data_IF_458067796218
#
_entry.id   IF_458067796218
#
_cell.length_a   1.000
_cell.length_b   1.000
_cell.length_c   1.000
_cell.angle_alpha   90.00
_cell.angle_beta   90.00
_cell.angle_gamma   90.00
#
_symmetry.space_group_name_H-M   'P 1'
#
loop_
_entity.id
_entity.type
_entity.pdbx_description
1 polymer ?
#
# COMPACT_ATOMS: atom_id res chain seq x y z
N UNK A 1 22.01 15.07 17.48
CA UNK A 1 21.53 14.48 16.34
C UNK A 1 21.50 15.43 15.53
N UNK A 2 22.36 15.17 14.19
CA UNK A 2 21.99 16.24 13.11
C UNK A 2 21.09 16.18 12.47
N UNK A 3 20.15 17.57 12.26
CA UNK A 3 18.82 17.37 11.56
C UNK A 3 19.16 16.83 9.87
N UNK A 4 18.19 16.46 9.37
CA UNK A 4 17.82 16.18 7.84
C UNK A 4 16.56 17.09 7.56
N UNK A 5 16.86 17.92 6.15
CA UNK A 5 16.14 18.04 5.17
C UNK A 5 15.54 16.76 4.50
N UNK A 6 13.86 16.75 4.27
CA UNK A 6 13.44 15.92 3.89
C UNK A 6 12.68 16.32 2.14
N UNK A 7 12.89 15.60 1.40
CA UNK A 7 12.59 15.87 -0.02
C UNK A 7 11.41 15.15 -0.59
N UNK A 8 10.44 15.25 -1.07
CA UNK A 8 9.23 14.66 -1.44
C UNK A 8 8.92 14.74 -2.64
N UNK A 9 9.62 13.80 -4.20
CA UNK A 9 8.81 13.97 -5.41
C UNK A 9 7.60 13.65 -5.10
N UNK A 10 6.59 14.50 -5.73
CA UNK A 10 5.01 15.05 -5.75
C UNK A 10 4.80 15.25 -7.09
N UNK A 11 5.77 15.54 -8.35
CA UNK A 11 5.58 16.09 -10.01
C UNK A 11 4.88 15.35 -10.60
N UNK A 12 4.77 13.80 -10.14
CA UNK A 12 4.37 12.42 -11.52
C UNK A 12 3.10 13.35 -11.61
N UNK A 13 2.67 12.80 -12.63
CA UNK A 13 1.19 12.55 -13.64
C UNK A 13 0.23 11.70 -13.31
N UNK A 14 1.43 10.86 -12.81
CA UNK A 14 0.56 9.26 -12.60
C UNK A 14 -0.60 8.41 -13.92
N UNK A 15 0.18 8.54 -14.80
CA UNK A 15 -0.65 8.17 -16.32
C UNK A 15 -1.37 7.11 -16.10
N UNK A 16 -0.74 6.08 -15.43
CA UNK A 16 -1.00 4.51 -15.01
C UNK A 16 -2.26 4.50 -14.12
N UNK A 17 -2.27 5.89 -13.29
CA UNK A 17 -3.74 5.39 -12.97
C UNK A 17 -4.80 6.48 -13.63
N UNK A 18 -4.76 6.80 -14.24
CA UNK A 18 -5.78 7.73 -14.90
C UNK A 18 -7.17 6.71 -15.34
N UNK A 19 -8.42 7.45 -15.14
CA UNK A 19 -8.88 8.05 -14.77
C UNK A 19 -8.26 8.97 -13.62
N UNK A 20 -8.65 8.01 -12.38
CA UNK A 20 -8.00 8.71 -11.08
C UNK A 20 -7.15 9.87 -10.58
N UNK A 21 -6.21 10.12 -11.71
CA UNK A 21 -4.95 11.45 -11.63
C UNK A 21 -5.60 12.51 -12.15
N UNK A 22 -6.96 12.10 -13.31
CA UNK A 22 -7.58 13.32 -13.94
C UNK A 22 -8.14 13.90 -12.93
N UNK A 23 -8.78 13.60 -11.42
CA UNK A 23 -9.40 14.74 -10.62
C UNK A 23 -8.15 14.39 -9.15
N UNK A 24 -7.49 13.87 -9.08
CA UNK A 24 -6.96 13.92 -7.87
C UNK A 24 -5.36 13.27 -8.09
N UNK A 25 -4.48 14.20 -7.99
CA UNK A 25 -3.29 14.42 -7.97
C UNK A 25 -2.74 13.16 -7.49
N UNK A 26 -1.57 12.28 -7.71
CA UNK A 26 -1.13 10.99 -7.61
C UNK A 26 -0.77 11.17 -5.73
N UNK A 27 -0.29 12.25 -5.08
CA UNK A 27 0.12 12.22 -3.76
C UNK A 27 -1.20 12.79 -2.94
N UNK A 28 -2.29 12.69 -3.06
CA UNK A 28 -3.43 13.06 -2.51
C UNK A 28 -4.74 12.33 -3.04
N UNK A 29 -4.33 10.80 -3.69
CA UNK A 29 -5.05 9.78 -3.65
C UNK A 29 -5.58 9.35 -2.12
N UNK A 30 -6.60 9.16 -1.82
CA UNK A 30 -6.91 8.98 -0.38
C UNK A 30 -6.88 7.41 0.18
N UNK A 31 -5.99 7.36 1.37
CA UNK A 31 -5.62 5.48 1.62
C UNK A 31 -6.79 5.58 2.87
N UNK A 32 -7.94 4.67 2.72
CA UNK A 32 -8.56 4.56 4.15
C UNK A 32 -8.89 6.28 4.73
N UNK A 33 -9.24 7.51 4.23
CA UNK A 33 -10.04 8.77 4.69
C UNK A 33 -8.47 9.74 4.41
N UNK A 34 -7.07 9.04 4.40
CA UNK A 34 -6.08 9.74 4.34
C UNK A 34 -5.19 9.88 2.90
N UNK A 35 -4.79 11.32 2.61
CA UNK A 35 -3.57 10.97 1.49
C UNK A 35 -2.62 10.70 1.39
N UNK A 36 -2.25 9.63 0.53
CA UNK A 36 -0.93 9.09 0.44
C UNK A 36 0.14 9.89 1.09
N UNK A 37 -0.08 11.08 0.68
CA UNK A 37 1.39 11.60 1.03
C UNK A 37 1.25 12.07 2.42
N UNK A 38 0.03 12.00 2.85
CA UNK A 38 0.29 11.98 4.47
C UNK A 38 0.72 11.00 5.14
N UNK A 39 0.71 9.27 4.54
CA UNK A 39 1.34 8.75 5.19
C UNK A 39 3.03 8.75 5.34
N UNK A 40 3.25 9.07 3.93
CA UNK A 40 5.19 9.68 4.20
C UNK A 40 5.21 10.51 5.15
N UNK A 41 4.63 11.89 5.35
CA UNK A 41 4.53 12.67 6.33
C UNK A 41 4.55 11.97 7.68
N UNK A 42 4.26 11.14 8.20
CA UNK A 42 3.54 10.55 9.18
C UNK A 42 4.98 9.51 9.30
N UNK A 43 5.45 8.76 8.19
CA UNK A 43 6.98 8.15 8.90
C UNK A 43 7.81 8.82 8.98
N UNK A 44 7.81 10.37 8.13
CA UNK A 44 8.88 11.23 8.49
C UNK A 44 8.92 11.99 9.73
N UNK A 45 7.67 11.57 10.62
CA UNK A 45 7.34 12.43 11.68
C UNK A 45 8.51 11.92 12.67
N UNK A 46 8.46 10.67 12.66
CA UNK A 46 9.41 10.28 13.58
C UNK A 46 11.26 10.91 13.88
N UNK A 47 11.41 11.17 12.72
CA UNK A 47 12.69 11.89 12.41
C UNK A 47 13.13 13.26 12.87
N UNK A 48 14.71 13.38 13.48
CA UNK A 48 15.16 14.64 13.65
C UNK A 48 15.09 15.59 12.37
N UNK A 49 13.70 15.65 11.72
CA UNK A 49 13.71 16.66 10.43
C UNK A 49 13.60 17.96 10.69
N UNK A 50 14.00 18.76 9.65
CA UNK A 50 14.48 20.47 9.58
C UNK A 50 13.18 20.96 8.63
N UNK A 51 13.37 21.04 7.31
CA UNK A 51 12.43 21.25 6.77
C UNK A 51 11.98 19.89 5.64
N UNK A 52 10.59 20.40 4.65
CA UNK A 52 10.15 19.44 4.19
C UNK A 52 9.94 20.33 2.83
N UNK A 53 10.77 19.93 1.23
CA UNK A 53 10.34 20.35 0.05
C UNK A 53 9.65 19.43 -0.99
N UNK A 54 8.27 19.67 -1.45
CA UNK A 54 7.83 19.41 -2.04
C UNK A 54 7.76 19.55 -3.75
N UNK A 55 8.06 19.29 -4.59
CA UNK A 55 8.24 19.32 -5.90
C UNK A 55 7.03 19.19 -6.74
N UNK A 56 6.53 20.28 -7.43
CA UNK A 56 4.96 20.27 -7.62
C UNK A 56 4.95 20.32 -9.47
N UNK A 57 3.70 19.55 -9.84
CA UNK A 57 3.77 19.45 -11.63
C UNK A 57 1.99 19.45 -11.79
N UNK A 58 1.92 18.42 -12.21
CA UNK A 58 0.44 17.94 -12.22
C UNK A 58 0.06 18.11 -11.18
N UNK A 59 -1.61 19.11 -11.04
CA UNK A 59 -2.17 19.74 -10.82
C UNK A 59 -1.62 19.84 -8.87
N UNK A 60 -0.93 20.79 -9.84
CA UNK A 60 0.00 21.55 -8.48
C UNK A 60 -1.16 22.65 -7.35
N UNK A 61 -2.66 23.08 -7.67
CA UNK A 61 -3.06 23.69 -6.90
C UNK A 61 -3.88 23.06 -5.61
N UNK A 62 -4.02 21.06 -6.33
CA UNK A 62 -4.37 20.78 -4.90
C UNK A 62 -3.87 20.14 -4.13
N UNK A 63 -2.54 20.55 -4.28
CA UNK A 63 -1.54 20.03 -3.32
C UNK A 63 -1.03 21.56 -2.56
N UNK A 64 -0.99 22.35 -3.47
CA UNK A 64 -1.24 24.02 -2.78
C UNK A 64 -1.85 24.36 -1.75
N UNK A 65 -3.22 23.89 -2.00
CA UNK A 65 -4.12 23.69 -0.88
C UNK A 65 -4.45 23.14 -0.34
N UNK A 66 -3.66 21.44 -0.06
CA UNK A 66 -3.59 20.50 0.94
C UNK A 66 -3.15 20.99 2.40
N UNK A 67 -1.19 21.66 1.48
CA UNK A 67 -0.02 21.80 2.27
C UNK A 67 -0.60 23.40 3.19
N UNK A 68 -1.23 24.17 2.52
CA UNK A 68 -1.78 25.57 3.24
C UNK A 68 -2.63 24.94 4.08
N UNK A 69 -3.49 24.21 4.54
CA UNK A 69 -4.24 23.70 5.70
C UNK A 69 -3.58 22.77 6.48
N UNK A 70 -2.46 22.17 6.09
CA UNK A 70 -1.58 20.98 6.84
C UNK A 70 -1.25 22.29 7.92
N UNK A 71 -1.07 20.89 9.22
CA UNK A 71 -0.32 21.89 10.70
C UNK A 71 1.39 22.13 10.30
N UNK A 72 1.57 21.40 9.16
CA UNK A 72 3.31 21.65 9.08
C UNK A 72 3.33 22.64 7.84
N UNK A 73 2.27 23.47 7.78
CA UNK A 73 2.85 24.30 6.32
C UNK A 73 3.91 25.14 6.36
N UNK A 74 4.25 25.80 7.73
CA UNK A 74 5.28 26.53 7.82
C UNK A 74 6.60 26.21 7.98
N UNK A 75 6.90 24.62 7.59
CA UNK A 75 7.92 23.88 7.41
C UNK A 75 8.19 23.21 6.03
N UNK A 76 6.98 23.33 5.59
CA UNK A 76 7.32 22.97 4.10
C UNK A 76 7.39 24.04 3.22
N UNK A 77 7.61 23.35 2.00
CA UNK A 77 8.50 24.88 1.01
C UNK A 77 8.13 23.85 -0.31
N UNK A 78 7.63 24.70 -1.49
CA UNK A 78 6.83 24.00 -2.91
C UNK A 78 7.73 24.20 -3.76
N UNK A 79 8.16 23.18 -4.56
CA UNK A 79 9.05 23.50 -5.73
C UNK A 79 8.27 23.28 -7.07
N UNK A 80 7.67 24.20 -7.90
CA UNK A 80 6.74 23.93 -8.82
C UNK A 80 7.55 24.00 -10.02
N UNK A 81 7.62 22.96 -10.32
CA UNK A 81 8.18 22.62 -12.43
C UNK A 81 7.19 22.98 -13.19
N UNK A 82 7.50 24.13 -14.14
CA UNK A 82 7.06 24.58 -15.39
C UNK A 82 6.73 22.94 -16.54
N UNK A 83 7.82 22.09 -16.34
CA UNK A 83 7.81 21.56 -17.01
C UNK A 83 8.32 19.79 -16.16
N UNK A 84 8.26 18.44 -16.29
CA UNK A 84 8.67 17.58 -15.91
C UNK A 84 10.41 17.51 -15.70
N UNK A 85 10.60 17.94 -14.82
CA UNK A 85 12.17 17.78 -14.47
C UNK A 85 13.17 16.45 -14.21
N UNK A 86 11.81 15.59 -13.99
CA UNK A 86 12.31 14.13 -13.74
C UNK A 86 13.08 13.73 -12.51
N UNK A 87 13.47 12.92 -12.15
CA UNK A 87 14.59 12.46 -10.59
C UNK A 87 14.60 13.02 -10.31
N UNK A 88 16.27 13.64 -11.30
CA UNK A 88 17.43 14.15 -10.94
C UNK A 88 17.07 15.96 -11.25
N UNK A 89 16.26 16.10 -11.85
CA UNK A 89 16.17 17.43 -11.97
C UNK A 89 15.16 18.27 -11.18
N UNK A 90 14.57 17.31 -10.19
CA UNK A 90 13.55 17.53 -9.18
C UNK A 90 14.55 17.95 -8.24
N UNK A 91 15.62 17.31 -7.92
CA UNK A 91 16.85 17.90 -6.84
C UNK A 91 17.68 18.68 -7.47
N UNK A 92 17.82 18.79 -8.73
CA UNK A 92 18.58 19.81 -8.91
C UNK A 92 18.18 21.21 -8.74
N UNK A 93 16.14 21.69 -9.06
CA UNK A 93 15.82 22.57 -8.98
C UNK A 93 15.81 22.99 -7.24
N UNK A 94 15.69 21.49 -6.69
CA UNK A 94 15.62 22.26 -4.97
C UNK A 94 16.90 22.41 -4.48
N UNK A 95 18.45 22.93 -5.01
CA UNK A 95 19.76 22.41 -4.47
C UNK A 95 20.22 23.28 -3.60
N UNK A 96 19.94 24.58 -3.74
CA UNK A 96 19.88 25.46 -2.72
C UNK A 96 19.36 24.95 -0.98
N UNK A 97 17.98 24.39 -1.09
CA UNK A 97 17.23 23.85 -0.01
C UNK A 97 18.16 22.29 0.91
N UNK A 98 18.30 21.94 -0.28
CA UNK A 98 18.91 19.91 -0.21
C UNK A 98 20.48 20.35 0.00
N UNK A 99 21.12 21.49 -0.60
CA UNK A 99 22.78 21.37 -0.18
C UNK A 99 22.81 22.27 1.34
N UNK A 100 21.86 22.64 2.14
CA UNK A 100 21.62 22.63 3.59
C UNK A 100 22.54 21.74 4.46
N UNK A 101 22.43 20.57 4.26
CA UNK A 101 22.97 19.12 4.64
C UNK A 101 22.43 18.03 4.32
N UNK A 102 22.85 16.90 4.90
CA UNK A 102 22.06 15.85 4.73
C UNK A 102 20.56 15.56 4.35
N UNK A 103 20.03 14.95 3.15
CA UNK A 103 18.69 15.15 3.24
C UNK A 103 17.96 13.52 2.86
N UNK A 104 16.96 13.36 3.09
CA UNK A 104 15.92 12.01 3.28
C UNK A 104 15.28 12.14 1.67
N UNK A 105 15.22 11.23 0.68
CA UNK A 105 14.13 11.79 -0.52
C UNK A 105 13.62 10.31 0.03
N UNK A 106 11.79 10.74 -0.43
CA UNK A 106 11.23 9.47 -0.16
C UNK A 106 9.99 10.04 -1.44
N UNK A 107 9.85 9.07 -2.08
CA UNK A 107 8.74 9.71 -3.25
C UNK A 107 7.38 9.24 -2.36
N UNK A 108 6.31 10.54 -2.94
CA UNK A 108 5.09 10.42 -2.48
C UNK A 108 3.69 9.18 -3.00
N UNK A 109 4.42 8.27 -3.58
CA UNK A 109 3.65 6.86 -4.52
C UNK A 109 4.10 6.05 -2.93
N UNK A 110 4.73 5.68 -2.16
CA UNK A 110 5.15 4.63 -1.40
C UNK A 110 4.69 4.45 -0.30
N UNK A 111 3.81 3.82 0.32
CA UNK A 111 3.11 3.19 1.35
C UNK A 111 3.96 2.72 1.67
N UNK A 112 4.93 2.27 3.24
CA UNK A 112 5.72 2.13 3.69
C UNK A 112 5.85 1.89 5.92
N UNK A 113 6.48 1.06 5.95
CA UNK A 113 6.62 1.28 7.83
C UNK A 113 8.07 1.42 7.71
N UNK A 114 9.13 1.41 6.67
CA UNK A 114 10.16 1.16 7.00
C UNK A 114 10.93 2.12 8.36
N UNK A 115 11.54 1.60 8.74
CA UNK A 115 11.97 2.20 10.23
C UNK A 115 13.51 3.20 9.44
N UNK A 116 12.97 4.76 9.06
CA UNK A 116 13.55 5.41 8.57
C UNK A 116 14.39 5.55 9.49
N UNK A 117 14.64 6.17 10.78
CA UNK A 117 16.01 5.84 12.00
C UNK A 117 16.91 5.65 11.70
N UNK A 118 16.51 3.77 11.46
CA UNK A 118 17.87 2.71 11.55
C UNK A 118 18.40 3.40 9.62
N UNK A 119 17.61 3.78 8.78
CA UNK A 119 18.32 4.06 7.61
C UNK A 119 19.26 5.59 7.69
N UNK A 120 19.10 6.31 8.07
CA UNK A 120 19.68 7.25 8.90
C UNK A 120 20.88 6.80 9.55
N UNK A 121 20.68 6.25 10.33
CA UNK A 121 21.74 5.90 10.94
C UNK A 121 23.10 4.77 10.51
N UNK A 122 22.52 4.40 9.90
CA UNK A 122 23.57 3.50 8.75
C UNK A 122 23.77 4.16 7.74
N UNK A 123 23.05 5.16 7.33
CA UNK A 123 23.57 6.74 6.30
C UNK A 123 24.79 7.11 6.67
N UNK A 124 25.23 7.21 7.95
CA UNK A 124 26.25 8.31 8.59
C UNK A 124 27.32 7.45 8.96
N UNK A 125 27.06 6.36 9.87
CA UNK A 125 28.12 5.19 9.64
C UNK A 125 28.69 4.82 8.41
N UNK A 126 27.92 4.71 7.24
CA UNK A 126 28.62 4.11 6.25
C UNK A 126 29.69 4.84 5.24
N UNK A 127 29.49 6.53 5.46
CA UNK A 127 29.95 7.62 4.85
C UNK A 127 29.53 7.35 3.45
N UNK A 128 28.57 7.35 3.25
CA UNK A 128 28.04 6.72 1.57
C UNK A 128 27.40 7.91 1.29
N UNK A 129 28.33 8.71 -0.23
CA UNK A 129 27.53 9.31 -0.70
C UNK A 129 26.25 9.91 -0.90
N UNK A 130 25.67 8.20 -1.01
CA UNK A 130 24.00 7.67 -0.61
C UNK A 130 23.49 6.37 -0.45
N UNK A 131 22.78 6.49 0.00
CA UNK A 131 22.43 5.34 0.56
C UNK A 131 20.69 5.02 0.28
N UNK A 132 20.93 3.97 -0.82
CA UNK A 132 19.35 3.44 -1.48
C UNK A 132 18.88 1.96 -0.17
N UNK A 133 17.41 2.70 -0.03
CA UNK A 133 16.79 1.49 0.82
C UNK A 133 16.38 0.73 -0.51
N UNK A 134 16.40 -0.82 0.36
CA UNK A 134 16.35 -1.67 -1.00
C UNK A 134 15.80 -3.09 -0.04
N UNK A 135 15.04 -3.89 -0.74
CA UNK A 135 14.87 -4.68 -0.32
C UNK A 135 14.53 -6.43 -1.49
N UNK A 136 14.35 -7.30 -1.18
CA UNK A 136 14.42 -8.38 -2.12
C UNK A 136 12.97 -8.67 -2.55
N UNK A 137 12.56 -7.73 -3.54
CA UNK A 137 11.20 -8.12 -3.87
C UNK A 137 10.94 -8.13 -5.56
N UNK A 138 11.33 -9.60 -5.72
CA UNK A 138 11.91 -10.43 -7.54
C UNK A 138 10.70 -9.26 -8.52
N UNK A 139 9.39 -9.17 -8.28
CA UNK A 139 8.68 -7.83 -9.17
C UNK A 139 9.38 -6.71 -9.39
N UNK A 140 10.05 -5.98 -8.69
CA UNK A 140 10.31 -4.64 -8.44
C UNK A 140 12.24 -4.65 -8.45
N UNK A 141 12.90 -6.12 -8.73
CA UNK A 141 14.23 -5.83 -8.56
C UNK A 141 14.92 -5.30 -9.85
N UNK A 142 15.23 -3.99 -10.19
CA UNK A 142 15.78 -3.23 -11.11
C UNK A 142 17.32 -2.65 -10.54
N UNK A 143 17.75 -2.45 -9.12
CA UNK A 143 19.51 -2.09 -8.86
C UNK A 143 19.99 -3.63 -8.28
N UNK A 144 21.03 -3.52 -9.41
CA UNK A 144 22.62 -4.42 -8.98
C UNK A 144 22.83 -4.19 -8.07
N UNK A 145 23.60 -5.07 -7.00
CA UNK A 145 24.59 -4.52 -5.99
C UNK A 145 25.39 -5.45 -5.50
N UNK A 146 26.51 -5.02 -5.05
CA UNK A 146 27.93 -6.04 -5.22
C UNK A 146 27.69 -7.00 -3.65
N UNK A 147 28.55 -8.30 -3.46
CA UNK A 147 28.66 -8.35 -2.22
C UNK A 147 29.14 -7.32 -1.24
N UNK A 148 29.59 -6.34 -1.15
CA UNK A 148 29.98 -5.33 -0.19
C UNK A 148 28.57 -4.43 -0.11
N UNK A 149 27.27 -4.74 -0.91
CA UNK A 149 26.45 -3.97 -0.95
C UNK A 149 26.40 -2.64 -1.16
N UNK A 150 27.06 -2.78 -2.37
CA UNK A 150 27.41 -1.22 -3.37
C UNK A 150 26.76 -1.10 -4.76
N UNK A 151 25.86 -0.12 -5.17
CA UNK A 151 25.24 -0.26 -6.76
C UNK A 151 26.65 -0.29 -7.53
N UNK A 152 25.81 -1.27 -8.41
CA UNK A 152 26.71 -1.84 -10.10
C UNK A 152 26.05 -1.16 -11.14
N UNK A 153 24.92 -1.18 -11.21
CA UNK A 153 23.84 -0.87 -12.48
C UNK A 153 22.47 -1.15 -11.81
N UNK A 154 21.84 -0.23 -12.38
CA UNK A 154 20.05 -0.31 -12.56
C UNK A 154 19.86 -0.36 -14.16
N UNK A 155 18.62 -1.20 -13.58
CA UNK A 155 18.13 -1.67 -15.32
C UNK A 155 16.81 -2.91 -14.96
N UNK A 156 15.87 -3.17 -15.96
CA UNK A 156 14.82 -4.48 -16.14
C UNK A 156 16.20 -5.46 -16.48
N UNK A 157 16.31 -6.87 -16.35
CA UNK A 157 16.69 -8.10 -17.18
C UNK A 157 18.05 -7.93 -17.78
N UNK A 158 18.45 -9.03 -17.85
CA UNK A 158 20.40 -9.07 -18.24
C UNK A 158 21.06 -8.59 -17.21
N UNK A 159 21.40 -9.20 -16.36
CA UNK A 159 22.89 -9.11 -15.99
C UNK A 159 23.84 -8.50 -16.94
N UNK A 160 24.39 -7.37 -16.51
CA UNK A 160 25.72 -7.32 -17.16
C UNK A 160 26.40 -8.66 -17.49
N UNK A 161 27.16 -8.66 -18.47
CA UNK A 161 27.75 -9.90 -18.37
C UNK A 161 29.50 -10.06 -18.04
N UNK A 162 29.16 -8.68 -17.93
CA UNK A 162 30.78 -8.38 -16.67
C UNK A 162 30.65 -8.05 -15.51
N UNK A 163 29.68 -7.98 -15.09
CA UNK A 163 29.49 -7.54 -12.85
C UNK A 163 28.53 -8.64 -12.45
N UNK A 164 29.38 -8.97 -11.56
CA UNK A 164 28.07 -10.22 -10.24
C UNK A 164 27.75 -8.84 -9.35
N UNK A 165 26.42 -9.18 -9.12
CA UNK A 165 25.76 -8.73 -8.28
C UNK A 165 24.69 -9.67 -7.63
N UNK A 166 23.93 -9.36 -6.93
CA UNK A 166 22.43 -8.95 -6.90
C UNK A 166 21.29 -8.24 -7.05
N UNK A 167 20.40 -8.58 -7.98
CA UNK A 167 18.98 -7.65 -7.87
C UNK A 167 18.51 -7.88 -6.73
N UNK A 168 17.98 -6.12 -6.74
CA UNK A 168 17.11 -5.98 -5.67
C UNK A 168 15.90 -5.08 -6.02
N UNK A 169 15.07 -4.70 -5.06
CA UNK A 169 14.15 -3.46 -5.25
C UNK A 169 14.88 -2.47 -4.54
N UNK A 170 14.75 -1.15 -5.22
CA UNK A 170 14.70 -0.19 -4.47
C UNK A 170 13.36 0.42 -4.20
N UNK A 171 13.36 0.78 -3.31
CA UNK A 171 12.11 0.99 -2.45
C UNK A 171 11.32 2.49 -2.44
N UNK A 172 12.33 3.23 -3.33
CA UNK A 172 11.67 5.24 -3.75
C UNK A 172 11.86 5.61 -2.25
N UNK A 173 12.91 5.23 -1.82
CA UNK A 173 13.60 5.57 -0.78
C UNK A 173 15.15 5.91 -0.45
N UNK A 174 16.23 7.01 -0.20
CA UNK A 174 17.02 6.97 -0.43
C UNK A 174 17.77 8.33 0.71
N UNK A 175 18.96 8.56 1.41
CA UNK A 175 19.45 9.22 2.24
C UNK A 175 20.90 9.81 1.04
N UNK A 176 21.52 11.12 1.23
CA UNK A 176 21.95 11.64 0.03
C UNK A 176 22.73 12.68 1.32
N UNK A 177 23.89 12.95 0.52
CA UNK A 177 25.01 13.88 1.20
C UNK A 177 24.53 14.99 -0.31
N UNK A 178 25.02 16.14 0.37
CA UNK A 178 24.71 17.67 -0.57
C UNK A 178 25.61 17.04 -1.40
N UNK A 179 26.74 17.05 -1.49
CA UNK A 179 28.10 16.51 -2.87
C UNK A 179 27.54 15.78 -3.53
N UNK A 180 26.34 15.13 -3.77
CA UNK A 180 25.64 14.29 -4.98
C UNK A 180 24.82 14.96 -5.56
N UNK A 181 24.52 16.61 -5.66
CA UNK A 181 23.74 17.62 -6.68
C UNK A 181 25.09 17.81 -7.26
N UNK A 182 26.46 18.01 -7.04
CA UNK A 182 26.96 17.90 -8.28
C UNK A 182 27.24 17.16 -9.45
N UNK A 183 26.81 15.93 -9.23
CA UNK A 183 26.53 14.70 -10.04
C UNK A 183 24.93 15.30 -10.91
N UNK A 184 24.24 15.85 -10.65
CA UNK A 184 22.95 16.23 -11.31
C UNK A 184 23.12 18.06 -12.08
N UNK A 185 22.72 17.80 -13.87
CA UNK A 185 22.89 18.35 -14.29
C UNK A 185 21.44 19.60 -13.83
N UNK A 186 21.43 20.81 -14.79
CA UNK A 186 20.27 21.55 -14.45
C UNK A 186 19.54 21.28 -16.05
N UNK A 187 17.70 21.37 -15.45
CA UNK A 187 16.52 20.61 -16.16
C UNK A 187 16.79 19.46 -15.96
N UNK A 188 16.04 18.67 -17.26
CA UNK A 188 15.57 17.49 -17.13
C UNK A 188 16.44 16.19 -16.84
N UNK A 189 16.94 15.56 -15.60
CA UNK A 189 17.87 14.86 -15.48
C UNK A 189 16.72 13.62 -14.84
N UNK A 190 17.74 12.59 -14.21
CA UNK A 190 17.57 11.08 -13.75
C UNK A 190 18.13 10.76 -12.76
N UNK A 191 17.80 10.56 -11.28
CA UNK A 191 18.86 10.28 -10.65
C UNK A 191 20.07 9.06 -10.64
N UNK A 192 19.22 7.80 -11.56
CA UNK A 192 20.22 7.13 -11.88
C UNK A 192 21.20 7.43 -12.59
N UNK A 193 21.26 7.98 -13.57
CA UNK A 193 22.54 8.42 -14.30
C UNK A 193 23.88 9.09 -13.36
N UNK A 194 23.05 9.96 -12.57
CA UNK A 194 23.85 10.51 -11.37
C UNK A 194 24.66 9.24 -10.89
N UNK A 195 23.66 8.67 -10.20
CA UNK A 195 23.97 7.25 -9.02
C UNK A 195 24.90 6.97 -10.26
N UNK A 196 24.89 6.25 -11.34
CA UNK A 196 25.63 5.51 -12.20
C UNK A 196 27.33 6.45 -12.35
N UNK A 197 27.04 7.95 -12.88
CA UNK A 197 27.74 8.64 -13.15
C UNK A 197 28.94 9.06 -12.04
N UNK A 198 28.35 8.77 -10.43
CA UNK A 198 29.23 8.62 -9.26
C UNK A 198 29.93 7.43 -8.97
N UNK A 199 29.22 6.45 -9.16
CA UNK A 199 29.61 5.33 -9.04
C UNK A 199 31.56 5.01 -10.22
N UNK A 200 31.06 4.94 -10.98
CA UNK A 200 32.03 5.50 -12.00
C UNK A 200 33.15 6.65 -11.67
N UNK A 201 32.79 7.34 -11.08
CA UNK A 201 34.38 7.81 -10.21
C UNK A 201 34.25 7.73 -8.94
N UNK A 202 34.19 6.16 -8.79
CA UNK A 202 34.81 6.05 -7.57
C UNK A 202 33.99 6.31 -5.98
N UNK A 203 32.67 6.96 -6.15
CA UNK A 203 32.22 7.17 -4.63
C UNK A 203 31.42 6.12 -4.64
N UNK A 204 31.02 6.37 -3.54
CA UNK A 204 30.27 4.79 -2.28
C UNK A 204 28.73 5.14 -2.84
N UNK A 205 28.20 4.63 -3.13
CA UNK A 205 26.44 4.45 -3.56
C UNK A 205 26.42 3.28 -2.69
N UNK A 206 25.96 3.40 -1.57
CA UNK A 206 25.43 1.96 -0.59
C UNK A 206 24.14 1.66 -1.04
N UNK A 207 23.81 0.51 -0.42
CA UNK A 207 22.24 0.26 -0.20
C UNK A 207 22.05 -0.06 1.50
N UNK A 208 20.96 0.15 1.79
CA UNK A 208 20.17 -0.77 3.13
C UNK A 208 19.14 -1.45 2.95
N UNK A 209 19.49 -2.71 2.92
CA UNK A 209 18.73 -3.46 3.49
C UNK A 209 17.50 -3.58 4.45
N UNK A 210 16.24 -2.97 4.22
CA UNK A 210 15.17 -2.66 4.95
C UNK A 210 14.64 -3.66 5.48
N UNK A 211 15.09 -5.51 5.06
CA UNK A 211 14.62 -6.47 5.44
C UNK A 211 15.71 -7.41 6.53
N UNK A 212 16.84 -6.62 6.57
CA UNK A 212 17.85 -7.34 7.43
C UNK A 212 18.07 -6.76 8.36
N UNK A 213 18.41 -7.65 9.70
CA UNK A 213 18.59 -7.05 11.21
C UNK A 213 17.18 -6.42 12.27
N UNK A 214 16.34 -7.01 12.02
CA UNK A 214 15.43 -6.77 12.68
C UNK A 214 14.86 -7.75 13.48
N UNK A 215 14.60 -7.56 14.99
CA UNK A 215 13.66 -8.44 15.34
C UNK A 215 12.32 -8.34 14.86
N UNK A 216 11.50 -9.04 14.34
CA UNK A 216 10.16 -8.20 13.77
C UNK A 216 9.68 -8.98 12.67
N UNK A 217 8.10 -8.60 11.84
CA UNK A 217 7.55 -8.94 10.53
C UNK A 217 9.00 -8.09 9.91
N UNK A 218 9.02 -8.41 8.42
CA UNK A 218 9.36 -7.87 7.57
C UNK A 218 8.35 -6.30 7.22
N UNK A 219 9.24 -5.21 7.40
CA UNK A 219 8.64 -3.83 6.58
C UNK A 219 7.92 -4.40 5.77
N UNK A 220 6.57 -3.63 6.05
CA UNK A 220 5.22 -3.21 4.68
C UNK A 220 5.85 -2.03 3.39
N UNK A 221 5.99 -2.45 2.28
CA UNK A 221 6.20 -1.62 1.44
C UNK A 221 5.51 -1.68 0.25
N UNK A 222 4.77 -0.59 -0.46
CA UNK A 222 4.05 -1.08 -1.86
C UNK A 222 4.37 0.59 -2.49
N UNK A 223 4.26 0.36 -3.95
CA UNK A 223 4.43 1.39 -4.68
C UNK A 223 2.63 1.55 -5.26
N UNK A 224 1.98 2.75 -4.98
CA UNK A 224 0.25 2.88 -5.39
C UNK A 224 0.71 2.93 -7.32
N UNK A 225 1.30 2.64 -7.83
CA UNK A 225 1.36 3.02 -8.89
C UNK A 225 0.59 2.63 -10.45
N UNK A 226 -0.46 1.92 -10.15
CA UNK A 226 -1.12 1.50 -10.99
C UNK A 226 -2.95 1.32 -10.26
N UNK A 227 -4.29 1.31 -10.69
CA UNK A 227 -5.26 0.91 -9.66
C UNK A 227 -5.17 -0.73 -8.87
N UNK A 228 -4.74 -1.54 -9.74
CA UNK A 228 -4.30 -2.84 -8.74
C UNK A 228 -3.86 -2.77 -8.06
N UNK A 229 -2.52 -1.65 -7.92
CA UNK A 229 -1.66 -1.84 -6.83
C UNK A 229 -1.59 -0.82 -5.67
N UNK A 230 -2.68 0.26 -6.17
CA UNK A 230 -3.22 1.26 -5.34
C UNK A 230 -4.18 0.41 -4.63
N UNK A 231 -5.38 -0.35 -5.06
CA UNK A 231 -6.28 -1.37 -4.53
C UNK A 231 -5.71 -2.35 -3.78
N UNK A 232 -5.07 -2.98 -4.06
CA UNK A 232 -4.09 -4.33 -3.08
C UNK A 232 -3.61 -2.71 -2.51
N UNK A 233 -3.14 -2.22 -2.03
CA UNK A 233 -2.09 -1.56 -0.76
C UNK A 233 -3.60 -0.67 0.11
N UNK A 234 -4.51 -0.07 -0.57
CA UNK A 234 -6.02 0.09 0.28
C UNK A 234 -6.07 -1.36 1.57
N UNK A 235 -6.45 -2.46 0.33
CA UNK A 235 -6.93 -3.12 1.14
C UNK A 235 -5.98 -4.07 2.59
N UNK A 236 -5.23 -4.15 2.07
CA UNK A 236 -3.74 -4.70 2.88
C UNK A 236 -3.46 -3.35 4.26
N UNK A 237 -3.86 -2.33 3.94
CA UNK A 237 -3.59 -1.12 5.32
C UNK A 237 -5.10 -1.53 6.21
N UNK A 238 -6.17 -1.57 5.70
CA UNK A 238 -7.64 -2.27 5.91
C UNK A 238 -6.92 -3.38 7.01
N UNK A 239 -6.50 -4.55 6.23
CA UNK A 239 -6.20 -5.67 6.87
C UNK A 239 -5.27 -5.79 8.03
N UNK A 240 -3.95 -5.18 7.75
CA UNK A 240 -3.47 -4.47 9.08
C UNK A 240 -4.26 -3.67 10.15
N UNK A 241 -5.00 -3.42 10.27
CA UNK A 241 -6.03 -2.85 11.16
C UNK A 241 -7.07 -3.57 11.62
N UNK A 242 -7.32 -4.91 11.40
CA UNK A 242 -8.22 -5.70 11.31
C UNK A 242 -9.62 -5.91 10.98
N UNK A 243 -9.78 -4.98 10.19
CA UNK A 243 -10.89 -4.61 9.00
C UNK A 243 -10.82 -5.06 7.65
N UNK A 244 -11.70 -5.28 7.13
CA UNK A 244 -12.39 -5.56 6.05
C UNK A 244 -12.75 -4.14 5.25
N UNK A 245 -13.99 -3.51 6.18
CA UNK A 245 -14.84 -2.48 5.34
C UNK A 245 -13.75 -1.14 6.16
N UNK A 246 -13.83 0.04 5.33
CA UNK A 246 -13.75 1.45 5.94
C UNK A 246 -15.00 2.27 5.28
N UNK A 247 -15.51 2.97 6.06
CA UNK A 247 -16.48 3.79 5.88
C UNK A 247 -16.20 5.34 6.13
N UNK A 248 -15.78 6.41 5.68
CA UNK A 248 -15.38 8.00 6.09
C UNK A 248 -16.51 8.37 7.30
N UNK A 249 -16.04 8.55 8.35
CA UNK A 249 -17.18 9.28 9.10
C UNK A 249 -17.72 10.40 8.53
N UNK A 250 -17.80 10.92 7.96
CA UNK A 250 -18.66 11.45 6.69
C UNK A 250 -19.65 11.07 6.14
N UNK A 251 -19.56 10.23 6.14
CA UNK A 251 -20.98 9.02 5.21
C UNK A 251 -21.87 8.53 6.30
N UNK A 252 -22.70 9.35 6.28
CA UNK A 252 -24.35 9.05 7.11
C UNK A 252 -25.11 7.97 7.35
N UNK A 253 -25.01 7.45 5.50
CA UNK A 253 -25.80 6.92 5.30
C UNK A 253 -25.33 6.07 3.84
N UNK A 254 -25.70 4.97 4.21
CA UNK A 254 -24.56 3.77 3.02
C UNK A 254 -26.05 2.76 2.16
N UNK A 255 -27.27 3.56 2.14
CA UNK A 255 -28.14 2.35 2.01
C UNK A 255 -28.46 0.82 2.45
N UNK A 256 -28.98 0.10 2.04
CA UNK A 256 -29.31 -0.79 2.37
C UNK A 256 -28.05 -1.93 1.52
N UNK A 257 -26.91 -1.35 1.60
CA UNK A 257 -25.64 -1.94 0.80
C UNK A 257 -24.86 -3.30 1.65
N UNK A 258 -25.03 -4.55 1.11
CA UNK A 258 -24.52 -5.85 1.62
C UNK A 258 -23.00 -5.43 0.96
N UNK A 259 -22.06 -5.74 2.48
CA UNK A 259 -20.39 -5.33 1.50
C UNK A 259 -19.72 -6.68 1.70
N UNK A 260 -19.04 -7.29 0.80
CA UNK A 260 -18.75 -8.54 0.94
C UNK A 260 -17.14 -8.21 0.20
N UNK A 261 -16.17 -9.15 1.19
CA UNK A 261 -14.63 -8.57 0.49
C UNK A 261 -14.28 -7.49 1.20
N UNK A 262 -13.30 -6.71 0.16
CA UNK A 262 -12.66 -5.58 0.80
C UNK A 262 -13.42 -4.46 0.67
N UNK A 263 -14.19 -3.22 1.28
CA UNK A 263 -14.99 -2.18 0.70
C UNK A 263 -14.67 -1.12 1.48
N UNK A 264 -14.27 0.29 0.63
CA UNK A 264 -13.79 1.38 0.81
C UNK A 264 -14.28 2.52 0.58
N UNK A 265 -15.03 3.22 1.36
CA UNK A 265 -16.14 4.43 0.92
C UNK A 265 -15.53 5.47 1.31
N UNK A 266 -14.91 6.56 0.42
CA UNK A 266 -14.15 7.70 0.90
C UNK A 266 -15.21 9.40 1.12
N UNK A 267 -14.54 9.97 1.78
CA UNK A 267 -15.39 11.10 2.05
C UNK A 267 -16.28 12.07 0.89
N UNK A 268 -17.46 12.11 0.98
CA UNK A 268 -18.43 12.85 0.18
C UNK A 268 -18.94 11.58 -1.29
N UNK A 269 -18.53 10.37 -1.25
CA UNK A 269 -19.70 9.59 -1.86
C UNK A 269 -21.16 9.35 -1.58
N UNK A 270 -21.49 9.01 -2.11
CA UNK A 270 -23.32 8.77 -2.31
C UNK A 270 -23.72 7.04 -2.53
N UNK A 271 -24.53 6.71 -1.83
CA UNK A 271 -24.90 5.08 -2.58
C UNK A 271 -26.17 5.11 -2.11
N UNK A 272 -26.86 4.81 -3.51
CA UNK A 272 -28.55 4.70 -3.40
C UNK A 272 -29.12 3.43 -4.02
N UNK A 273 -30.27 3.21 -3.20
CA UNK A 273 -30.75 1.83 -3.43
C UNK A 273 -30.14 0.24 -2.55
N UNK A 274 -30.87 -0.34 -2.93
CA UNK A 274 -30.18 -2.03 -2.52
C UNK A 274 -29.28 -2.14 -3.44
N UNK A 275 -27.95 -2.80 -2.65
CA UNK A 275 -26.96 -3.12 -3.40
C UNK A 275 -25.81 -3.63 -3.12
N UNK A 276 -25.22 -4.64 -3.58
CA UNK A 276 -24.35 -5.38 -3.12
C UNK A 276 -22.70 -4.80 -3.51
N UNK A 277 -21.72 -4.46 -2.86
CA UNK A 277 -20.13 -4.45 -2.99
C UNK A 277 -19.69 -5.30 -2.44
N UNK A 278 -18.29 -5.58 -3.42
CA UNK A 278 -17.64 -6.60 -3.01
C UNK A 278 -16.01 -6.17 -3.80
N UNK A 279 -14.85 -5.91 -2.60
CA UNK A 279 -13.87 -5.58 -3.25
C UNK A 279 -13.84 -4.34 -3.63
N UNK A 280 -14.39 -3.59 -3.39
CA UNK A 280 -14.71 -2.28 -3.87
C UNK A 280 -14.36 -0.89 -3.12
N UNK A 281 -13.29 -0.03 -4.03
CA UNK A 281 -12.88 1.49 -3.50
C UNK A 281 -14.04 2.53 -4.21
N UNK A 282 -14.95 3.21 -3.39
CA UNK A 282 -15.79 4.50 -4.40
C UNK A 282 -14.47 5.47 -3.59
N UNK A 283 -14.13 6.00 -4.52
CA UNK A 283 -13.07 7.32 -4.23
C UNK A 283 -13.96 8.91 -4.08
N UNK A 284 -13.35 9.70 -3.25
CA UNK A 284 -14.18 10.63 -3.38
C UNK A 284 -15.20 11.38 -4.22
N UNK A 285 -16.51 12.04 -3.58
CA UNK A 285 -17.54 12.13 -5.42
C UNK A 285 -17.94 11.06 -5.93
N UNK A 286 -17.65 9.81 -5.76
CA UNK A 286 -17.92 8.27 -6.44
C UNK A 286 -19.54 8.36 -6.15
N UNK A 287 -20.20 7.93 -7.04
CA UNK A 287 -21.55 8.07 -6.65
C UNK A 287 -22.20 6.69 -7.46
N UNK A 288 -23.21 5.66 -6.87
CA UNK A 288 -23.53 4.90 -7.11
C UNK A 288 -24.91 4.72 -7.03
N UNK A 289 -25.64 4.98 -7.98
CA UNK A 289 -27.01 5.36 -8.34
C UNK A 289 -27.50 3.89 -7.99
N UNK A 290 -29.16 3.89 -7.70
CA UNK A 290 -29.96 3.12 -7.54
C UNK A 290 -30.34 2.14 -8.66
N UNK A 291 -29.87 0.85 -8.62
CA UNK A 291 -30.11 0.02 -10.07
C UNK A 291 -31.42 -0.82 -9.85
N UNK A 292 -32.51 -1.63 -10.65
CA UNK A 292 -32.88 -2.48 -10.26
C UNK A 292 -32.54 -3.56 -9.73
N UNK A 293 -33.83 -4.33 -9.11
CA UNK A 293 -33.16 -5.90 -8.26
C UNK A 293 -32.63 -6.58 -10.23
N UNK A 294 -32.15 -7.90 -9.94
CA UNK A 294 -31.75 -8.44 -11.07
C UNK A 294 -32.84 -10.03 -11.28
N UNK A 295 -33.78 -10.20 -11.84
CA UNK A 295 -34.03 -11.55 -11.40
C UNK A 295 -33.71 -12.23 -12.15
N UNK A 296 -33.83 -13.84 -11.36
CA UNK A 296 -32.88 -14.72 -11.71
C UNK A 296 -33.31 -15.75 -12.22
N UNK A 297 -32.79 -16.10 -13.22
CA UNK A 297 -33.45 -16.87 -15.01
C UNK A 297 -33.89 -18.42 -14.34
N UNK A 298 -34.84 -18.66 -14.60
CA UNK A 298 -35.14 -20.16 -14.41
C UNK A 298 -36.44 -20.17 -13.51
N UNK A 299 -37.63 -20.55 -13.82
CA UNK A 299 -38.71 -20.82 -13.07
C UNK A 299 -39.50 -20.24 -11.92
N UNK A 300 -40.69 -19.98 -11.74
CA UNK A 300 -41.81 -19.72 -10.53
C UNK A 300 -41.41 -19.27 -9.44
N UNK A 301 -40.95 -18.51 -9.23
CA UNK A 301 -41.03 -17.95 -7.17
C UNK A 301 -39.55 -17.46 -7.04
N UNK A 302 -39.68 -15.91 -7.64
CA UNK A 302 -38.95 -15.03 -7.96
C UNK A 302 -37.77 -14.60 -6.63
N UNK A 303 -36.78 -15.50 -6.65
CA UNK A 303 -35.11 -14.61 -6.09
C UNK A 303 -34.83 -13.64 -6.42
N UNK A 304 -34.87 -12.32 -5.89
CA UNK A 304 -34.11 -11.29 -6.55
C UNK A 304 -33.10 -11.11 -5.94
N UNK A 305 -31.73 -11.07 -7.08
CA UNK A 305 -30.66 -10.70 -6.77
C UNK A 305 -30.22 -9.07 -6.72
N UNK A 306 -29.42 -8.71 -5.57
CA UNK A 306 -29.07 -7.28 -5.45
C UNK A 306 -28.06 -7.12 -6.67
N UNK A 307 -28.21 -5.63 -7.56
CA UNK A 307 -27.35 -5.23 -8.58
C UNK A 307 -25.65 -5.53 -7.84
N UNK A 308 -24.95 -6.10 -8.14
CA UNK A 308 -23.18 -6.68 -7.36
C UNK A 308 -22.18 -5.66 -8.76
N UNK A 309 -21.44 -4.66 -7.67
CA UNK A 309 -20.62 -3.74 -7.87
C UNK A 309 -19.11 -4.81 -7.62
N UNK A 310 -18.73 -5.27 -8.25
CA UNK A 310 -17.28 -6.22 -7.46
C UNK A 310 -16.02 -5.97 -8.24
N UNK A 311 -14.97 -6.31 -7.78
CA UNK A 311 -13.67 -5.54 -8.42
C UNK A 311 -13.29 -4.44 -9.29
N UNK A 312 -13.69 -3.30 -8.55
CA UNK A 312 -13.47 -2.10 -8.89
C UNK A 312 -13.91 -0.89 -8.12
N UNK A 313 -12.83 -0.14 -8.52
CA UNK A 313 -12.47 1.52 -8.06
C UNK A 313 -13.93 2.17 -8.97
N UNK A 314 -14.51 3.31 -7.67
CA UNK A 314 -15.46 3.37 -8.25
C UNK A 314 -15.08 5.25 -7.84
N UNK A 315 -15.30 6.14 -9.09
CA UNK A 315 -14.70 7.72 -9.28
C UNK A 315 -16.17 8.34 -9.17
N UNK A 316 -16.19 9.93 -9.46
CA UNK A 316 -17.20 10.70 -9.70
C UNK A 316 -17.94 10.17 -11.26
N UNK A 317 -17.03 9.72 -12.20
CA UNK A 317 -17.52 9.82 -13.70
C UNK A 317 -17.13 8.56 -14.34
N UNK A 318 -16.15 7.71 -13.43
CA UNK A 318 -15.56 6.79 -14.03
C UNK A 318 -15.76 5.29 -13.10
N UNK A 319 -15.36 3.82 -13.66
CA UNK A 319 -15.31 2.94 -12.72
C UNK A 319 -14.05 2.42 -13.55
N UNK A 320 -13.13 1.77 -13.16
CA UNK A 320 -12.42 0.78 -13.26
C UNK A 320 -12.27 -0.26 -12.66
N UNK A 321 -12.52 -1.42 -14.01
CA UNK A 321 -12.43 -3.01 -13.37
C UNK A 321 -10.89 -3.10 -12.68
N UNK A 322 -10.73 -4.10 -11.65
CA UNK A 322 -9.81 -4.34 -11.51
C UNK A 322 -9.33 -6.03 -11.26
N UNK A 323 -8.00 -6.59 -11.23
CA UNK A 323 -7.79 -7.67 -11.18
C UNK A 323 -7.70 -8.19 -9.84
N UNK A 324 -8.45 -9.16 -9.40
CA UNK A 324 -9.15 -10.24 -8.29
C UNK A 324 -7.53 -10.61 -7.71
N UNK A 325 -6.89 -11.58 -8.50
CA UNK A 325 -5.73 -12.05 -8.43
C UNK A 325 -4.81 -10.77 -7.55
N UNK A 326 -4.61 -10.17 -8.38
CA UNK A 326 -3.11 -8.56 -8.17
C UNK A 326 -3.98 -8.03 -6.49
N UNK A 327 -5.06 -7.36 -6.62
CA UNK A 327 -5.69 -6.68 -5.58
C UNK A 327 -5.83 -7.77 -3.95
N UNK A 328 -6.12 -9.26 -4.41
CA UNK A 328 -6.14 -10.19 -2.92
C UNK A 328 -4.71 -10.47 -3.03
N UNK A 329 -3.50 -10.43 -3.74
CA UNK A 329 -2.34 -11.02 -3.63
C UNK A 329 -3.06 -12.62 -3.74
N UNK A 330 -3.22 -13.06 -4.52
CA UNK A 330 -3.83 -14.26 -4.58
C UNK A 330 -2.50 -15.34 -5.10
N UNK A 331 -2.18 -16.18 -4.69
CA UNK A 331 -0.77 -16.97 -5.43
C UNK A 331 -1.00 -17.98 -6.11
N UNK A 332 -0.18 -18.42 -6.93
CA UNK A 332 -0.18 -19.16 -8.26
C UNK A 332 -0.81 -20.79 -7.80
N UNK A 333 -0.59 -20.57 -6.62
CA UNK A 333 -1.64 -22.03 -6.24
C UNK A 333 -2.82 -21.76 -5.43
N UNK A 334 -3.12 -20.67 -5.75
CA UNK A 334 -4.62 -20.26 -5.67
C UNK A 334 -4.93 -19.99 -4.21
N UNK A 335 -3.85 -19.45 -3.17
CA UNK A 335 -4.45 -18.93 -1.82
C UNK A 335 -4.15 -17.79 -2.12
N UNK A 336 -5.24 -17.06 -0.85
CA UNK A 336 -5.68 -15.72 -0.76
C UNK A 336 -4.74 -15.70 0.68
N UNK A 337 -4.04 -14.84 1.04
CA UNK A 337 -3.74 -14.60 2.52
C UNK A 337 -4.75 -13.68 3.42
N UNK A 338 -5.02 -14.17 4.24
CA UNK A 338 -6.32 -13.09 4.71
C UNK A 338 -5.92 -12.69 6.13
N UNK A 339 -5.04 -13.30 6.87
CA UNK A 339 -4.41 -13.28 8.10
C UNK A 339 -3.19 -13.62 8.69
N UNK A 340 -2.84 -12.66 9.15
CA UNK A 340 -1.55 -13.12 9.99
C UNK A 340 -1.36 -13.10 11.41
N UNK A 341 -2.02 -14.46 12.24
CA UNK A 341 -2.47 -14.05 13.82
C UNK A 341 -1.32 -13.94 14.20
N UNK A 342 -1.10 -13.42 15.47
CA UNK A 342 0.03 -13.55 16.85
C UNK A 342 0.72 -15.20 17.18
N UNK A 343 1.79 -15.40 17.23
CA UNK A 343 2.72 -16.52 16.83
C UNK A 343 2.48 -17.22 15.65
N UNK A 344 3.38 -16.53 14.45
CA UNK A 344 3.70 -17.12 13.05
C UNK A 344 2.69 -17.72 12.02
N UNK A 345 1.31 -17.34 13.13
CA UNK A 345 0.30 -18.42 11.82
C UNK A 345 -0.01 -17.60 10.65
N UNK A 346 -0.97 -18.39 9.95
CA UNK A 346 -0.98 -18.00 8.52
C UNK A 346 -2.35 -18.64 7.68
N UNK A 347 -3.41 -17.66 7.77
CA UNK A 347 -4.91 -17.84 7.51
C UNK A 347 -5.08 -17.32 5.82
N UNK A 348 -4.95 -18.90 5.22
CA UNK A 348 -5.24 -18.59 3.68
C UNK A 348 -6.70 -18.99 3.14
N UNK A 349 -7.77 -18.00 2.70
CA UNK A 349 -8.55 -18.77 2.18
C UNK A 349 -8.17 -19.44 0.90
N UNK A 350 -8.96 -20.37 0.79
CA UNK A 350 -9.10 -21.45 -0.61
C UNK A 350 -10.72 -21.64 -0.83
N UNK A 351 -10.06 -20.97 -2.36
CA UNK A 351 -11.54 -21.11 -3.14
C UNK A 351 -11.65 -21.78 -4.15
N UNK A 352 -13.13 -23.01 -4.62
CA UNK A 352 -13.51 -23.85 -5.53
C UNK A 352 -14.99 -23.68 -5.83
N UNK A 353 -15.50 -23.56 -6.62
CA UNK A 353 -16.72 -23.83 -7.21
C UNK A 353 -18.04 -23.22 -6.44
N UNK A 354 -17.62 -21.77 -6.22
CA UNK A 354 -18.18 -20.88 -4.83
C UNK A 354 -18.32 -21.07 -3.24
N UNK A 355 -17.37 -21.89 -3.16
CA UNK A 355 -17.17 -21.98 -1.74
C UNK A 355 -15.61 -21.68 -1.43
N UNK A 356 -15.54 -21.37 -0.12
CA UNK A 356 -14.46 -21.05 0.30
C UNK A 356 -14.28 -22.12 1.28
N UNK A 357 -12.97 -22.10 2.21
CA UNK A 357 -12.39 -22.47 3.04
C UNK A 357 -11.14 -21.76 3.86
N UNK A 358 -10.93 -21.70 4.93
CA UNK A 358 -9.95 -21.16 5.91
C UNK A 358 -8.75 -22.29 6.08
N UNK A 359 -7.59 -21.93 5.14
CA UNK A 359 -6.46 -22.94 5.75
C UNK A 359 -5.59 -22.16 6.59
N UNK A 360 -5.71 -22.25 8.19
CA UNK A 360 -4.82 -22.24 9.34
C UNK A 360 -3.43 -22.84 8.68
N UNK A 361 -2.37 -21.78 8.43
CA UNK A 361 -1.12 -22.79 8.86
C UNK A 361 -0.23 -22.12 9.76
N UNK A 362 0.74 -23.17 10.33
CA UNK A 362 1.35 -22.73 11.14
C UNK A 362 2.88 -22.97 11.21
N UNK A 363 3.76 -23.04 12.09
CA UNK A 363 4.97 -23.37 12.29
C UNK A 363 4.91 -25.07 12.22
N UNK A 364 6.29 -25.65 12.04
CA UNK A 364 5.77 -27.12 12.23
C UNK A 364 6.56 -27.72 13.48
N UNK A 365 6.83 -26.51 14.64
CA UNK A 365 7.39 -25.94 15.97
C UNK A 365 6.15 -25.71 16.86
N UNK A 366 5.62 -24.93 16.46
CA UNK A 366 3.94 -24.63 17.13
C UNK A 366 3.63 -25.50 17.73
N UNK A 367 3.59 -25.07 19.54
CA UNK A 367 3.22 -26.02 20.81
C UNK A 367 2.24 -25.65 20.91
N UNK A 368 1.14 -24.78 20.52
CA UNK A 368 -0.07 -24.34 20.57
C UNK A 368 -1.28 -24.84 19.39
N UNK A 369 -0.94 -25.49 18.31
CA UNK A 369 -1.49 -25.84 17.37
C UNK A 369 -2.60 -27.06 17.93
N UNK A 370 -1.69 -27.96 18.42
CA UNK A 370 -3.12 -29.44 19.06
C UNK A 370 -3.96 -28.63 19.56
N UNK A 371 -3.56 -27.89 21.05
CA UNK A 371 -4.32 -27.24 22.21
C UNK A 371 -5.42 -26.53 21.09
N UNK A 372 -4.82 -25.77 20.30
CA UNK A 372 -6.29 -24.93 19.30
C UNK A 372 -7.23 -25.80 18.63
N UNK A 373 -6.61 -26.86 18.38
CA UNK A 373 -7.70 -27.93 17.35
C UNK A 373 -8.44 -27.88 18.65
N UNK A 374 -8.23 -28.96 19.46
CA UNK A 374 -9.23 -29.49 20.59
C UNK A 374 -10.00 -28.34 21.38
N UNK A 375 -9.68 -26.68 21.57
CA UNK A 375 -10.70 -26.09 21.77
C UNK A 375 -11.30 -25.68 20.82
N UNK A 376 -11.45 -25.92 19.28
CA UNK A 376 -12.43 -25.46 18.62
C UNK A 376 -13.18 -26.40 18.88
N UNK A 377 -12.94 -27.96 18.72
CA UNK A 377 -13.71 -29.06 18.85
C UNK A 377 -14.62 -29.01 20.19
N UNK A 378 -14.19 -28.10 21.55
CA UNK A 378 -14.38 -27.91 22.31
C UNK A 378 -15.70 -27.14 22.92
N UNK A 379 -15.39 -25.81 21.90
CA UNK A 379 -16.41 -25.06 21.78
C UNK A 379 -17.76 -25.05 20.72
N UNK A 380 -17.16 -25.85 19.58
CA UNK A 380 -18.34 -26.59 18.79
C UNK A 380 -19.34 -27.39 19.60
N UNK A 381 -18.36 -28.58 20.46
CA UNK A 381 -19.16 -29.10 21.24
C UNK A 381 -20.43 -28.73 22.27
N UNK A 382 -19.69 -27.53 22.94
CA UNK A 382 -20.55 -26.72 23.25
C UNK A 382 -21.47 -25.64 23.12
N UNK A 383 -21.47 -25.76 21.57
CA UNK A 383 -22.39 -24.89 21.02
C UNK A 383 -22.03 -23.39 21.13
N UNK A 384 -20.66 -22.82 21.26
CA UNK A 384 -20.26 -21.85 20.79
C UNK A 384 -19.76 -21.40 19.69
N UNK A 385 -20.85 -20.49 19.05
CA UNK A 385 -20.37 -19.55 18.07
C UNK A 385 -19.30 -19.63 17.64
N UNK A 386 -18.59 -20.93 16.95
CA UNK A 386 -16.63 -20.53 16.02
C UNK A 386 -16.79 -20.96 15.40
N UNK A 387 -16.06 -20.62 14.28
CA UNK A 387 -15.68 -21.40 12.55
C UNK A 387 -15.44 -22.87 13.03
N UNK A 388 -16.55 -24.00 12.31
CA UNK A 388 -16.34 -25.18 12.69
C UNK A 388 -15.00 -25.61 11.97
N UNK A 389 -14.10 -26.67 12.49
CA UNK A 389 -12.68 -27.10 11.90
C UNK A 389 -13.60 -28.48 10.85
N UNK A 390 -13.07 -28.37 9.85
CA UNK A 390 -13.15 -29.24 8.77
C UNK A 390 -12.09 -30.51 8.62
N UNK A 391 -11.02 -30.30 8.41
CA UNK A 391 -10.46 -31.52 8.60
C UNK A 391 -8.74 -30.33 9.57
N UNK A 392 -7.85 -31.33 10.01
CA UNK A 392 -6.54 -31.22 10.55
C UNK A 392 -6.01 -32.22 10.52
N UNK A 393 -4.24 -31.59 9.97
CA UNK A 393 -3.18 -32.47 9.64
C UNK A 393 -2.31 -31.88 10.68
N UNK A 394 -1.95 -32.68 11.89
CA UNK A 394 -0.91 -32.56 12.77
C UNK A 394 0.55 -32.66 12.98
N UNK A 395 0.55 -33.39 11.58
CA UNK A 395 2.42 -33.35 11.14
C UNK A 395 2.46 -32.30 10.52
N UNK A 396 2.00 -31.77 9.49
CA UNK A 396 2.20 -30.63 9.15
C UNK A 396 1.23 -29.25 9.40
N UNK A 397 0.76 -29.06 10.61
CA UNK A 397 0.40 -27.99 11.60
C UNK A 397 -0.36 -26.88 10.25
N UNK A 398 -1.22 -28.12 10.30
CA UNK A 398 -2.57 -27.48 9.11
C UNK A 398 -4.05 -27.61 9.54
N UNK A 399 -4.75 -26.51 9.52
CA UNK A 399 -6.49 -27.00 9.84
C UNK A 399 -7.20 -26.40 8.59
N UNK A 400 -8.41 -26.84 7.70
CA UNK A 400 -8.85 -26.46 7.47
C UNK A 400 -10.41 -26.05 7.99
N UNK A 401 -10.77 -24.71 8.04
CA UNK A 401 -11.98 -24.44 9.26
C UNK A 401 -13.33 -23.63 8.13
N UNK A 402 -14.19 -23.52 8.29
CA UNK A 402 -14.90 -22.66 7.81
C UNK A 402 -14.94 -21.53 7.52
N UNK A 403 -15.14 -20.85 6.70
CA UNK A 403 -14.82 -19.38 6.20
C UNK A 403 -16.35 -18.54 6.77
N UNK A 404 -16.30 -18.20 7.50
CA UNK A 404 -17.33 -16.97 8.23
C UNK A 404 -17.74 -16.02 7.13
N UNK A 405 -16.96 -15.50 6.50
CA UNK A 405 -16.59 -14.74 5.44
C UNK A 405 -15.77 -13.22 6.35
N UNK A 406 -16.26 -12.19 5.78
CA UNK A 406 -15.22 -11.09 5.65
C UNK A 406 -15.57 -9.81 6.53
N UNK A 407 -16.93 -9.80 7.15
CA UNK A 407 -17.31 -8.89 8.00
C UNK A 407 -17.53 -8.75 8.88
N UNK A 408 -16.43 -7.65 10.11
CA UNK A 408 -16.86 -7.96 11.81
C UNK A 408 -17.99 -7.17 11.72
N UNK A 409 -18.40 -7.95 13.12
CA UNK A 409 -19.15 -6.87 13.75
C UNK A 409 -19.39 -5.57 13.78
N UNK A 410 -17.95 -5.15 14.32
CA UNK A 410 -17.68 -3.53 14.18
C UNK A 410 -18.00 -2.86 13.00
N UNK A 411 -17.36 -3.46 11.75
CA UNK A 411 -17.82 -3.27 10.54
C UNK A 411 -19.17 -3.31 9.94
N UNK A 412 -20.08 -4.13 10.18
CA UNK A 412 -20.94 -4.29 10.20
C UNK A 412 -21.90 -2.82 11.03
N UNK A 413 -21.44 -2.69 12.39
CA UNK A 413 -21.86 -1.47 12.86
C UNK A 413 -22.03 -0.10 12.72
N UNK A 414 -21.00 0.27 11.49
CA UNK A 414 -20.22 1.63 11.28
C UNK A 414 -21.28 2.18 10.80
N UNK A 415 -22.48 1.88 9.43
CA UNK A 415 -23.21 2.14 9.04
C UNK A 415 -24.43 2.67 9.53
N UNK A 416 -25.53 3.24 9.66
CA UNK A 416 -26.46 3.72 10.18
C UNK A 416 -27.47 2.71 8.84
N UNK A 417 -28.19 1.68 9.06
CA UNK A 417 -29.27 0.99 7.92
C UNK A 417 -30.20 1.53 8.87
N UNK A 418 -31.11 1.21 7.55
CA UNK A 418 -33.07 1.39 8.30
C UNK A 418 -33.49 0.86 9.39
N UNK A 419 -34.11 1.11 9.85
CA UNK A 419 -34.29 -0.19 11.10
C UNK A 419 -35.64 -0.84 11.36
N UNK A 420 -36.11 -0.61 10.14
CA UNK A 420 -37.11 -1.96 9.28
C UNK A 420 -36.28 -2.99 9.09
N UNK A 421 -35.16 -3.29 9.39
CA UNK A 421 -34.50 -4.56 9.18
C UNK A 421 -33.88 -5.65 9.94
N UNK A 422 -34.21 -4.74 11.20
CA UNK A 422 -34.48 -6.27 12.61
C UNK A 422 -36.03 -6.84 12.58
N UNK A 423 -35.81 -7.99 11.93
CA UNK A 423 -36.59 -9.01 12.14
C UNK A 423 -37.11 -9.31 14.03
N UNK A 424 -38.79 -8.87 14.04
CA UNK A 424 -38.95 -9.09 15.91
C UNK A 424 -39.05 -10.88 15.94
#
# INVERSE_FOLDING_TARGET
MNRVNVFIPAAGLGERLRPVTNYIPKPLIPVLGKPALQYVLDNVFGLPFNRIGINLHHRKADIEKWVSQHPLKDRMSLFPEREILGTGGALKNAEEFLREGTFLVHNSDILSDINLDKLLEYHFLSKSLVTLAVHDYPKFNTVMVDGKGLLRHVGVGSKPAVVDGKMIAFTGIAVYEPGFLDYLPQGKSSVVDAWLKATAEGKRIGTFDVCKGGIGPRPYWSDIGSPDAYAAAVFEMLRREGETVYIHPSITRCADAEMQGHVVIEKGCSIEGEIALKNCIVLPGGTIPPQPPLAKGGSRGGDMELPLQENCIIGPDFKINLNEKEILKISDDGKQLIGTGGSDRKYFRLQKDNKSVVLMQCKADDPDFERQIEYTRFFHKHSVPVPALIESDIGKKNALIEDAGDISLYSWLKCTRDTMAVEN
#
